data_IF_422006870779
#
_entry.id   IF_422006870779
#
_cell.length_a   1.000
_cell.length_b   1.000
_cell.length_c   1.000
_cell.angle_alpha   90.00
_cell.angle_beta   90.00
_cell.angle_gamma   90.00
#
_symmetry.space_group_name_H-M   'P 1'
#
loop_
_entity.id
_entity.type
_entity.pdbx_description
1 polymer ?
#
# COMPACT_ATOMS: atom_id res chain seq x y z
N UNK A 1 8.63 -4.88 -27.82
CA UNK A 1 7.70 -4.33 -27.01
C UNK A 1 6.21 -4.76 -26.76
N UNK A 2 5.24 -4.89 -25.35
CA UNK A 2 3.88 -5.46 -25.16
C UNK A 2 2.96 -4.64 -25.50
N UNK A 3 1.71 -4.79 -24.84
CA UNK A 3 0.92 -4.42 -25.24
C UNK A 3 0.55 -3.37 -24.12
N UNK A 4 1.33 -3.18 -22.65
CA UNK A 4 2.07 -1.91 -22.48
C UNK A 4 3.27 -0.90 -22.78
N UNK A 5 3.73 -0.01 -22.09
CA UNK A 5 4.65 0.56 -22.22
C UNK A 5 5.11 1.25 -21.05
N UNK A 6 5.44 0.68 -19.79
CA UNK A 6 5.38 1.86 -18.49
C UNK A 6 6.17 3.06 -19.03
N UNK A 7 5.46 3.87 -18.31
CA UNK A 7 6.22 5.45 -18.32
C UNK A 7 6.56 5.82 -17.19
N UNK A 8 7.38 6.90 -16.86
CA UNK A 8 7.63 7.64 -15.76
C UNK A 8 6.37 8.29 -14.60
N UNK A 9 5.75 8.41 -15.38
CA UNK A 9 4.66 9.16 -14.77
C UNK A 9 3.33 8.09 -14.63
N UNK A 10 3.24 6.98 -15.38
CA UNK A 10 2.79 5.68 -14.72
C UNK A 10 2.75 5.50 -12.86
N UNK A 11 4.17 5.64 -13.34
CA UNK A 11 4.96 5.38 -11.62
C UNK A 11 4.71 6.23 -10.84
N UNK A 12 4.70 7.21 -10.91
CA UNK A 12 4.93 8.50 -10.19
C UNK A 12 3.77 8.86 -10.01
N UNK A 13 2.66 8.91 -10.36
CA UNK A 13 1.13 9.20 -10.35
C UNK A 13 0.50 7.94 -9.99
N UNK A 14 1.28 6.48 -9.64
CA UNK A 14 0.71 5.43 -9.26
C UNK A 14 -0.07 5.00 -9.68
N UNK A 15 -0.59 4.73 -11.53
CA UNK A 15 -1.12 4.37 -11.69
C UNK A 15 -2.09 2.65 -11.87
N UNK A 16 -2.95 2.17 -11.50
CA UNK A 16 -3.69 1.08 -10.82
C UNK A 16 -3.46 0.35 -12.44
N UNK A 17 -2.95 -0.73 -12.33
CA UNK A 17 -2.85 -1.71 -13.34
C UNK A 17 -3.36 -3.28 -12.52
N UNK A 18 -4.80 -3.77 -12.94
CA UNK A 18 -5.12 -5.13 -12.91
C UNK A 18 -4.13 -6.22 -12.93
N UNK A 19 -3.36 -6.30 -13.88
CA UNK A 19 -2.68 -7.35 -14.13
C UNK A 19 -0.93 -6.71 -13.06
N UNK A 20 -1.19 -5.88 -12.51
CA UNK A 20 0.06 -5.10 -11.32
C UNK A 20 0.87 -7.02 -10.89
N UNK A 21 1.89 -6.79 -10.94
CA UNK A 21 2.48 -8.38 -10.38
C UNK A 21 4.01 -8.68 -9.77
N UNK A 22 5.08 -7.45 -10.33
CA UNK A 22 6.28 -7.01 -10.22
C UNK A 22 6.24 -6.25 -8.83
N UNK A 23 7.02 -6.09 -7.63
CA UNK A 23 6.57 -4.95 -6.73
C UNK A 23 8.30 -4.44 -7.03
N UNK A 24 8.24 -2.66 -7.24
CA UNK A 24 9.40 -2.58 -7.08
C UNK A 24 9.26 -1.08 -5.98
N UNK A 25 10.36 -0.77 -5.32
CA UNK A 25 10.28 0.20 -4.39
C UNK A 25 11.75 1.18 -4.64
N UNK A 26 12.51 1.33 -6.33
CA UNK A 26 14.27 2.16 -6.35
C UNK A 26 12.72 3.07 -6.87
N UNK A 27 13.83 4.06 -6.40
CA UNK A 27 13.84 5.85 -6.99
C UNK A 27 14.21 5.27 -8.89
N UNK A 28 13.47 6.58 -9.76
CA UNK A 28 14.19 6.32 -10.45
C UNK A 28 15.53 7.54 -10.61
N UNK A 29 16.47 5.85 -11.30
CA UNK A 29 17.75 6.79 -11.25
C UNK A 29 18.38 6.82 -12.36
N UNK A 30 19.22 8.05 -12.83
CA UNK A 30 19.25 8.12 -14.36
C UNK A 30 20.33 8.48 -14.19
N UNK A 31 21.39 7.67 -15.20
CA UNK A 31 22.73 8.28 -15.16
C UNK A 31 23.02 8.84 -15.60
N UNK A 32 24.12 10.34 -16.19
CA UNK A 32 24.09 11.45 -16.53
C UNK A 32 25.54 11.79 -16.46
N UNK A 33 26.23 11.95 -17.73
CA UNK A 33 28.02 12.51 -17.37
C UNK A 33 28.15 13.76 -16.69
N UNK A 34 29.21 13.36 -16.34
CA UNK A 34 29.60 14.69 -15.53
C UNK A 34 30.13 15.27 -16.75
N UNK A 35 29.73 17.06 -15.91
CA UNK A 35 30.53 18.23 -16.98
C UNK A 35 31.37 18.24 -17.36
N UNK A 36 32.71 17.81 -16.51
CA UNK A 36 34.44 17.73 -16.76
C UNK A 36 34.30 16.61 -18.19
N UNK A 37 33.66 15.54 -17.65
CA UNK A 37 33.85 14.36 -18.99
C UNK A 37 32.92 14.20 -19.95
N UNK A 38 31.80 15.01 -19.70
CA UNK A 38 31.57 15.11 -21.08
C UNK A 38 32.62 16.38 -22.04
N UNK A 39 32.93 17.58 -21.30
CA UNK A 39 33.91 18.46 -21.71
C UNK A 39 35.09 17.57 -22.25
N UNK A 40 35.36 16.85 -21.61
CA UNK A 40 36.94 15.83 -21.90
C UNK A 40 36.52 14.96 -22.91
N UNK A 41 35.72 13.98 -22.87
CA UNK A 41 35.12 13.22 -24.01
C UNK A 41 33.93 13.30 -24.63
N UNK A 42 33.66 14.23 -25.55
CA UNK A 42 32.19 14.58 -25.75
C UNK A 42 31.64 13.60 -26.47
N UNK A 43 32.20 12.27 -27.34
CA UNK A 43 31.51 11.47 -27.84
C UNK A 43 31.95 9.82 -26.63
N UNK A 44 32.38 9.92 -25.91
CA UNK A 44 32.30 8.85 -24.83
C UNK A 44 32.54 9.42 -23.75
N UNK A 45 31.83 9.85 -22.66
CA UNK A 45 32.24 10.61 -21.50
C UNK A 45 31.58 9.14 -20.43
N UNK A 46 32.62 8.75 -19.62
CA UNK A 46 33.15 7.43 -18.72
C UNK A 46 32.90 7.79 -17.37
N UNK A 47 32.47 9.13 -17.07
CA UNK A 47 32.38 9.40 -15.55
C UNK A 47 30.68 9.65 -15.02
N UNK A 48 30.02 9.46 -15.03
CA UNK A 48 28.56 9.45 -14.83
C UNK A 48 28.36 10.10 -13.07
N UNK A 49 27.19 10.98 -12.91
CA UNK A 49 26.53 11.51 -11.73
C UNK A 49 25.04 10.61 -11.60
N UNK A 50 24.81 9.72 -10.56
CA UNK A 50 22.94 9.13 -10.65
C UNK A 50 22.49 10.06 -10.30
N UNK A 51 21.24 10.65 -10.74
CA UNK A 51 20.28 11.86 -10.48
C UNK A 51 19.16 10.95 -10.02
N UNK A 52 18.46 10.66 -8.91
CA UNK A 52 17.16 10.11 -8.32
C UNK A 52 16.20 10.86 -7.79
N UNK A 53 14.95 10.33 -8.77
CA UNK A 53 13.56 11.14 -8.86
C UNK A 53 13.09 10.69 -7.67
N UNK A 54 12.28 11.71 -6.85
CA UNK A 54 11.82 11.67 -5.65
C UNK A 54 10.29 11.08 -5.40
N UNK A 55 9.55 11.12 -6.80
CA UNK A 55 8.02 10.77 -7.10
C UNK A 55 7.74 8.76 -6.45
N UNK A 56 9.07 8.08 -6.66
CA UNK A 56 8.26 6.66 -6.40
C UNK A 56 8.17 6.92 -4.51
N UNK A 57 7.01 6.22 -4.06
CA UNK A 57 6.81 5.72 -2.81
C UNK A 57 7.79 4.29 -2.92
N UNK A 58 8.83 4.63 -2.00
CA UNK A 58 9.76 3.67 -1.23
C UNK A 58 8.93 2.22 -0.73
N UNK A 59 8.35 2.94 0.27
CA UNK A 59 7.63 2.17 1.35
C UNK A 59 6.59 1.10 0.64
N UNK A 60 5.53 1.61 -0.13
CA UNK A 60 4.61 0.89 -0.71
C UNK A 60 5.12 0.43 -1.84
N UNK A 61 6.29 1.03 -2.81
CA UNK A 61 6.41 1.00 -4.14
C UNK A 61 5.26 1.12 -5.26
N UNK A 62 5.67 0.70 -6.41
CA UNK A 62 4.31 0.50 -7.33
C UNK A 62 4.51 -1.22 -8.21
N UNK A 63 3.48 -1.48 -8.90
CA UNK A 63 3.39 -2.38 -9.63
C UNK A 63 3.75 -2.54 -10.98
N UNK A 64 5.03 -3.36 -11.51
CA UNK A 64 4.92 -3.43 -12.79
C UNK A 64 3.56 -4.35 -13.45
N UNK A 65 2.79 -4.01 -14.58
CA UNK A 65 2.15 -5.10 -15.10
C UNK A 65 2.71 -6.16 -16.21
N UNK A 66 1.86 -7.58 -16.20
CA UNK A 66 2.53 -8.36 -16.56
C UNK A 66 2.17 -7.79 -18.27
N UNK A 67 1.48 -7.46 -18.72
CA UNK A 67 1.60 -6.39 -20.04
C UNK A 67 2.68 -6.42 -20.72
N UNK A 68 3.55 -5.66 -19.71
CA UNK A 68 5.01 -5.12 -20.08
C UNK A 68 6.30 -6.57 -20.96
N UNK A 69 5.66 -7.81 -20.01
CA UNK A 69 6.49 -8.53 -20.48
C UNK A 69 6.51 -9.78 -21.42
N UNK A 70 5.31 -9.65 -22.57
CA UNK A 70 5.86 -10.17 -23.60
C UNK A 70 5.52 -9.29 -24.73
N UNK A 71 5.85 -9.73 -25.89
CA UNK A 71 5.83 -9.30 -27.45
C UNK A 71 4.61 -8.99 -27.87
N UNK A 72 4.14 -7.96 -28.56
CA UNK A 72 3.05 -7.86 -29.07
C UNK A 72 2.38 -7.80 -30.45
N UNK A 73 3.79 -8.18 -30.98
CA UNK A 73 4.08 -8.56 -32.59
C UNK A 73 4.68 -9.96 -32.63
N UNK A 74 5.14 -10.17 -32.00
CA UNK A 74 5.33 -11.92 -32.20
C UNK A 74 5.07 -12.75 -30.77
N UNK A 75 4.13 -13.88 -31.24
CA UNK A 75 3.34 -14.22 -30.03
C UNK A 75 3.31 -15.30 -29.43
N UNK A 76 4.39 -16.18 -29.64
CA UNK A 76 5.53 -16.78 -28.54
C UNK A 76 6.97 -16.02 -28.06
N UNK A 77 7.11 -14.62 -27.48
CA UNK A 77 8.11 -14.28 -26.85
C UNK A 77 7.70 -13.42 -25.64
N UNK A 78 8.25 -14.06 -24.71
CA UNK A 78 8.21 -13.02 -23.77
C UNK A 78 9.45 -12.34 -23.50
N UNK A 79 9.42 -11.35 -22.70
CA UNK A 79 10.68 -10.61 -22.23
C UNK A 79 10.63 -10.41 -21.14
N UNK A 80 11.47 -10.67 -20.19
CA UNK A 80 11.53 -10.49 -18.61
C UNK A 80 13.18 -9.76 -18.47
N UNK A 81 13.60 -8.71 -17.48
CA UNK A 81 14.55 -8.18 -16.87
C UNK A 81 14.37 -6.73 -17.65
N UNK A 82 15.84 -6.59 -18.64
CA UNK A 82 16.20 -5.48 -18.75
C UNK A 82 15.34 -4.76 -20.02
N UNK A 83 15.15 -5.88 -20.61
CA UNK A 83 14.52 -5.63 -21.98
C UNK A 83 12.67 -5.65 -21.85
N UNK A 84 12.54 -5.68 -20.81
CA UNK A 84 10.79 -5.10 -20.84
C UNK A 84 10.04 -4.34 -21.74
N UNK A 85 9.12 -3.67 -21.72
CA UNK A 85 8.52 -2.95 -22.66
C UNK A 85 8.71 -1.50 -21.57
N UNK A 86 9.75 -0.46 -21.59
CA UNK A 86 9.23 0.63 -20.66
C UNK A 86 10.14 1.92 -21.31
N UNK A 87 9.49 2.77 -20.88
CA UNK A 87 10.41 4.13 -21.38
C UNK A 87 11.67 4.51 -20.71
N UNK A 88 12.65 5.55 -21.12
CA UNK A 88 13.95 4.96 -20.88
C UNK A 88 13.96 5.39 -19.35
N UNK A 89 13.30 6.28 -19.02
CA UNK A 89 13.02 6.89 -17.56
C UNK A 89 12.58 5.92 -16.39
N UNK A 90 11.60 5.20 -16.97
CA UNK A 90 11.02 4.12 -15.98
C UNK A 90 11.79 3.00 -16.17
N UNK A 91 12.92 2.87 -17.31
CA UNK A 91 13.98 1.70 -17.34
C UNK A 91 15.18 1.52 -16.17
N UNK A 92 14.89 3.03 -15.73
CA UNK A 92 15.61 3.18 -14.44
C UNK A 92 15.39 2.62 -13.03
N UNK A 93 14.31 2.51 -12.67
CA UNK A 93 13.68 1.80 -11.78
C UNK A 93 13.65 0.43 -11.75
N UNK A 94 12.94 0.23 -12.92
CA UNK A 94 12.64 -1.63 -12.99
C UNK A 94 13.70 -2.47 -13.34
N UNK A 95 15.05 -1.74 -13.93
CA UNK A 95 16.46 -2.94 -14.00
C UNK A 95 16.58 -3.36 -12.90
N UNK A 96 16.49 -2.91 -11.74
CA UNK A 96 17.46 -3.35 -10.20
C UNK A 96 17.16 -4.92 -10.37
N UNK A 97 18.41 -5.87 -10.02
CA UNK A 97 18.55 -6.79 -10.46
C UNK A 97 17.50 -7.87 -9.31
N UNK A 98 16.94 -7.22 -8.18
CA UNK A 98 15.81 -8.07 -7.43
C UNK A 98 14.34 -7.73 -8.53
N UNK A 99 14.00 -6.86 -8.67
CA UNK A 99 13.02 -6.42 -9.52
C UNK A 99 13.19 -7.47 -10.77
N UNK A 100 14.09 -7.39 -11.58
CA UNK A 100 14.28 -8.19 -12.80
C UNK A 100 14.47 -9.89 -12.35
N UNK A 101 15.20 -10.34 -11.17
CA UNK A 101 14.61 -11.90 -10.34
C UNK A 101 12.83 -12.10 -10.44
N UNK A 102 12.28 -10.98 -10.02
CA UNK A 102 11.09 -10.98 -9.79
C UNK A 102 9.62 -10.93 -10.88
N UNK A 103 10.63 -10.73 -11.87
CA UNK A 103 10.01 -10.40 -13.84
C UNK A 103 9.92 -12.21 -13.99
N UNK A 104 11.26 -12.79 -13.80
CA UNK A 104 11.69 -14.17 -14.22
C UNK A 104 10.63 -15.22 -13.26
N UNK A 105 10.15 -14.82 -12.37
CA UNK A 105 9.27 -15.61 -11.68
C UNK A 105 8.21 -15.55 -12.34
N UNK A 106 7.11 -14.40 -12.69
CA UNK A 106 6.39 -13.97 -13.17
C UNK A 106 6.23 -14.85 -14.54
N UNK A 107 6.78 -14.82 -15.56
CA UNK A 107 7.13 -15.27 -16.67
C UNK A 107 7.27 -16.87 -16.61
N UNK A 108 7.79 -17.40 -15.83
CA UNK A 108 7.91 -19.02 -15.45
C UNK A 108 6.77 -19.56 -15.64
N UNK A 109 6.21 -19.14 -14.23
CA UNK A 109 4.53 -18.73 -13.70
C UNK A 109 3.21 -18.75 -15.11
N UNK A 110 3.54 -17.94 -15.64
CA UNK A 110 2.94 -17.41 -17.24
C UNK A 110 2.82 -18.32 -17.98
N UNK A 111 4.26 -18.95 -18.65
CA UNK A 111 4.68 -19.82 -19.09
C UNK A 111 4.10 -21.10 -18.97
N UNK A 112 3.83 -21.57 -17.64
CA UNK A 112 3.31 -22.78 -17.55
C UNK A 112 1.83 -22.43 -17.39
N UNK A 113 0.91 -21.64 -17.43
CA UNK A 113 -0.46 -21.28 -18.37
C UNK A 113 -0.75 -21.22 -19.75
N UNK A 114 0.33 -20.62 -20.39
CA UNK A 114 0.62 -20.88 -22.26
C UNK A 114 0.54 -22.53 -21.80
N UNK A 115 1.76 -23.38 -21.68
CA UNK A 115 1.92 -24.47 -21.88
C UNK A 115 1.01 -25.52 -21.30
N UNK A 116 0.09 -25.31 -20.45
CA UNK A 116 -1.63 -26.16 -19.68
C UNK A 116 -2.51 -25.56 -20.68
N UNK A 117 -2.66 -24.67 -21.25
CA UNK A 117 -4.17 -24.33 -22.21
C UNK A 117 -3.33 -24.05 -23.57
N UNK A 118 -2.32 -24.54 -23.87
CA UNK A 118 -1.86 -24.22 -24.97
C UNK A 118 -2.29 -22.75 -25.80
N UNK A 119 -2.03 -21.79 -25.22
CA UNK A 119 -1.99 -20.44 -25.44
C UNK A 119 -1.04 -19.33 -25.37
N UNK A 120 -0.94 -18.35 -25.88
CA UNK A 120 0.05 -17.49 -25.83
C UNK A 120 0.03 -16.22 -24.61
N UNK A 121 1.29 -16.21 -24.44
CA UNK A 121 1.76 -15.12 -23.37
C UNK A 121 0.53 -14.15 -22.95
N UNK A 122 0.21 -13.41 -24.72
CA UNK A 122 -0.83 -12.13 -24.69
C UNK A 122 -2.20 -13.12 -23.73
N UNK A 123 -2.77 -14.31 -24.42
CA UNK A 123 -3.79 -14.95 -23.94
C UNK A 123 -3.84 -14.65 -22.30
N UNK A 124 -2.73 -14.87 -21.57
CA UNK A 124 -3.04 -15.22 -20.44
C UNK A 124 -3.34 -13.88 -19.54
N UNK A 125 -2.95 -12.79 -20.25
CA UNK A 125 -3.71 -11.54 -19.55
C UNK A 125 -5.08 -11.86 -19.84
N UNK A 126 -5.66 -11.94 -21.22
CA UNK A 126 -7.28 -11.66 -21.80
C UNK A 126 -7.94 -12.70 -21.14
N UNK A 127 -7.30 -14.13 -21.09
CA UNK A 127 -8.19 -15.35 -20.56
C UNK A 127 -7.77 -15.99 -19.21
N UNK A 128 -6.55 -15.72 -18.90
CA UNK A 128 -6.30 -16.49 -17.89
C UNK A 128 -5.90 -15.54 -16.67
N UNK A 129 -6.00 -14.48 -16.28
CA UNK A 129 -5.69 -13.47 -15.55
C UNK A 129 -5.66 -13.88 -14.11
N UNK A 130 -6.75 -14.20 -13.75
CA UNK A 130 -7.20 -14.65 -12.35
C UNK A 130 -6.41 -16.31 -11.96
N UNK A 131 -5.87 -16.83 -13.25
CA UNK A 131 -5.20 -18.44 -12.38
C UNK A 131 -3.75 -17.60 -12.44
N UNK A 132 -3.16 -16.50 -13.38
CA UNK A 132 -1.69 -16.06 -13.32
C UNK A 132 -1.77 -15.92 -11.38
N UNK A 133 -3.33 -14.74 -11.22
CA UNK A 133 -2.80 -14.03 -9.72
C UNK A 133 -3.11 -14.98 -8.69
N UNK A 134 -4.01 -15.56 -8.67
CA UNK A 134 -3.89 -17.23 -7.80
C UNK A 134 -2.36 -18.24 -7.78
N UNK A 135 -1.47 -18.29 -9.17
CA UNK A 135 -0.49 -18.57 -9.21
C UNK A 135 0.85 -17.90 -8.60
N UNK A 136 0.45 -16.49 -8.42
CA UNK A 136 1.04 -15.50 -7.79
C UNK A 136 0.95 -15.21 -6.36
N UNK A 137 0.17 -15.57 -5.87
CA UNK A 137 -0.40 -15.95 -4.42
C UNK A 137 0.79 -17.19 -3.94
N UNK A 138 1.06 -17.88 -4.27
CA UNK A 138 1.62 -19.27 -3.59
C UNK A 138 3.10 -19.17 -2.92
N UNK A 139 3.22 -19.35 -2.05
CA UNK A 139 4.53 -19.27 -1.30
C UNK A 139 5.80 -20.11 -2.56
N UNK A 140 7.34 -19.43 -2.21
CA UNK A 140 8.40 -19.51 -3.04
C UNK A 140 8.46 -20.85 -2.97
N UNK A 141 7.85 -21.64 -1.90
CA UNK A 141 8.13 -23.42 -1.16
C UNK A 141 7.17 -24.19 -2.28
N UNK A 142 6.26 -23.62 -2.67
CA UNK A 142 5.46 -24.56 -3.39
C UNK A 142 6.24 -25.30 -4.31
N UNK A 143 5.87 -26.53 -4.77
CA UNK A 143 5.97 -27.08 -6.02
C UNK A 143 4.84 -28.22 -6.73
N UNK A 144 5.20 -28.55 -8.07
CA UNK A 144 4.07 -29.65 -8.18
C UNK A 144 4.72 -30.46 -9.09
N UNK A 145 3.89 -31.95 -9.64
CA UNK A 145 4.61 -32.99 -10.23
C UNK A 145 4.56 -32.67 -12.03
N UNK A 146 3.47 -32.25 -12.22
CA UNK A 146 2.88 -32.02 -13.69
C UNK A 146 2.26 -30.46 -13.39
N UNK A 147 1.99 -29.99 -14.39
CA UNK A 147 0.88 -28.80 -14.99
C UNK A 147 -0.54 -29.08 -14.46
N UNK A 148 -0.87 -30.40 -14.66
CA UNK A 148 -2.33 -31.11 -13.98
C UNK A 148 -2.18 -31.61 -12.54
N UNK A 149 -1.04 -31.94 -11.61
CA UNK A 149 -1.46 -32.28 -10.52
C UNK A 149 -1.34 -30.85 -9.79
N UNK A 150 -2.09 -31.15 -8.43
CA UNK A 150 -2.17 -30.08 -7.14
C UNK A 150 -0.93 -29.60 -6.56
N UNK A 151 -0.82 -28.36 -6.39
CA UNK A 151 0.43 -27.99 -5.22
C UNK A 151 0.81 -28.59 -3.93
N UNK A 152 1.79 -28.83 -3.91
CA UNK A 152 2.61 -29.14 -2.27
C UNK A 152 3.51 -28.29 -2.10
N UNK A 153 3.74 -28.24 -0.61
CA UNK A 153 4.84 -27.45 0.34
C UNK A 153 5.74 -28.56 0.26
N UNK A 154 7.17 -27.88 -0.32
CA UNK A 154 8.38 -28.97 -0.44
C UNK A 154 8.94 -28.67 0.82
N UNK A 155 8.95 -29.58 1.65
CA UNK A 155 9.67 -29.89 2.89
C UNK A 155 11.11 -29.62 2.90
N UNK A 156 12.01 -30.03 2.06
CA UNK A 156 13.25 -29.41 2.12
C UNK A 156 13.71 -28.14 1.49
N UNK A 157 12.59 -27.07 1.71
CA UNK A 157 12.30 -25.88 1.15
C UNK A 157 12.14 -24.97 2.55
N UNK A 158 12.88 -23.74 2.92
CA UNK A 158 12.79 -22.92 3.64
C UNK A 158 11.05 -22.70 4.04
N UNK A 159 10.27 -22.53 5.27
CA UNK A 159 9.16 -22.12 5.04
C UNK A 159 9.66 -20.35 5.01
N UNK A 160 7.93 -20.02 3.90
CA UNK A 160 7.80 -18.78 3.87
C UNK A 160 7.40 -17.85 4.63
N UNK A 161 7.87 -16.68 6.20
CA UNK A 161 7.02 -16.12 6.45
C UNK A 161 6.61 -14.90 5.86
N UNK A 162 4.99 -14.51 6.68
CA UNK A 162 4.84 -13.49 5.95
C UNK A 162 5.41 -12.09 6.15
N UNK A 163 5.77 -11.25 5.69
CA UNK A 163 6.66 -10.07 6.05
C UNK A 163 5.69 -9.55 7.07
N UNK A 164 6.48 -9.28 8.23
CA UNK A 164 6.79 -8.78 9.38
C UNK A 164 6.16 -7.06 8.63
N UNK A 165 5.07 -6.18 8.59
CA UNK A 165 4.77 -4.76 8.70
C UNK A 165 4.87 -4.10 9.49
N UNK A 166 5.04 -2.98 9.28
CA UNK A 166 5.07 -1.80 10.34
C UNK A 166 4.17 -1.14 10.67
N UNK A 167 2.76 -1.55 9.38
CA UNK A 167 1.48 -0.73 9.38
C UNK A 167 0.74 -1.32 9.78
N UNK A 168 -0.60 -1.16 10.00
CA UNK A 168 -1.70 -2.65 9.55
C UNK A 168 -2.65 -1.99 8.40
N UNK A 169 -2.40 -2.47 7.48
CA UNK A 169 -3.21 -2.69 5.71
C UNK A 169 -4.58 -2.32 6.31
N UNK A 170 -5.76 -1.62 5.76
CA UNK A 170 -7.13 -0.96 5.89
C UNK A 170 -7.79 -2.17 5.73
N UNK A 171 -7.46 -3.39 4.29
CA UNK A 171 -7.81 -4.53 4.21
C UNK A 171 -7.41 -5.39 4.96
N UNK A 172 -6.81 -5.80 6.22
CA UNK A 172 -6.71 -6.62 6.96
C UNK A 172 -7.99 -6.13 8.42
N UNK A 173 -8.47 -5.66 7.79
CA UNK A 173 -8.98 -5.11 9.26
C UNK A 173 -10.94 -5.28 9.15
N UNK A 174 -11.49 -5.44 9.64
CA UNK A 174 -13.19 -6.03 9.76
C UNK A 174 -13.89 -4.60 9.95
N UNK A 175 -15.10 -4.43 8.99
CA UNK A 175 -16.15 -3.32 9.25
C UNK A 175 -15.89 -2.69 8.30
N UNK A 176 -16.35 -1.13 8.85
CA UNK A 176 -15.97 0.55 8.34
C UNK A 176 -15.13 0.86 9.06
N UNK A 177 -13.55 1.30 7.89
CA UNK A 177 -12.41 1.85 8.56
C UNK A 177 -12.49 3.15 7.78
N UNK A 178 -11.68 4.28 8.30
CA UNK A 178 -11.61 5.11 8.02
C UNK A 178 -10.17 6.00 8.16
N UNK A 179 -9.31 6.03 7.48
CA UNK A 179 -7.79 6.34 7.28
C UNK A 179 -7.91 7.74 7.67
N UNK A 180 -6.61 7.95 8.37
CA UNK A 180 -6.21 9.48 8.42
C UNK A 180 -7.01 10.43 7.38
N UNK A 181 -6.24 10.09 5.85
CA UNK A 181 -6.16 10.53 4.72
C UNK A 181 -7.34 10.83 4.07
N UNK A 182 -8.21 10.09 5.04
CA UNK A 182 -9.97 10.08 4.86
C UNK A 182 -10.74 10.94 5.43
N UNK A 183 -9.83 11.69 6.16
CA UNK A 183 -10.56 12.68 7.46
C UNK A 183 -10.16 13.86 6.91
N UNK A 184 -11.72 14.71 7.25
CA UNK A 184 -11.45 16.66 7.02
C UNK A 184 -10.82 16.89 8.49
N UNK A 185 -9.69 17.18 8.01
CA UNK A 185 -8.64 18.25 8.67
C UNK A 185 -8.96 19.41 8.92
N UNK A 186 -9.11 20.09 10.14
CA UNK A 186 -9.15 21.62 10.26
C UNK A 186 -8.23 21.89 11.37
N UNK A 187 -7.77 23.10 10.63
CA UNK A 187 -6.29 23.74 11.75
C UNK A 187 -4.66 23.12 11.12
N UNK A 188 -3.64 23.64 12.05
CA UNK A 188 -2.18 23.06 11.42
C UNK A 188 -2.08 21.45 12.07
N UNK A 189 -2.14 20.21 11.48
CA UNK A 189 -1.64 18.94 11.49
C UNK A 189 -0.29 18.89 10.80
N UNK A 190 0.97 18.43 11.83
CA UNK A 190 2.23 17.84 10.92
C UNK A 190 1.39 15.43 10.66
N UNK A 191 1.95 15.66 9.65
CA UNK A 191 2.41 14.20 9.51
C UNK A 191 3.02 13.42 10.47
N UNK A 192 3.04 11.84 10.67
CA UNK A 192 4.31 11.26 11.32
C UNK A 192 3.64 9.59 10.59
N UNK A 193 5.31 9.21 10.43
CA UNK A 193 4.65 7.59 10.77
C UNK A 193 5.96 6.98 11.59
N UNK A 194 6.41 7.49 12.64
CA UNK A 194 7.84 7.36 13.27
C UNK A 194 6.99 5.92 14.22
N UNK A 195 5.71 6.06 14.75
CA UNK A 195 5.53 5.61 15.47
C UNK A 195 4.54 4.05 15.27
N UNK A 196 5.50 2.72 14.57
CA UNK A 196 4.59 1.93 13.95
C UNK A 196 3.69 1.77 14.17
N UNK A 197 2.91 0.34 13.56
CA UNK A 197 1.73 0.16 13.67
C UNK A 197 0.42 1.00 13.24
N UNK A 198 0.71 2.16 12.79
CA UNK A 198 -0.27 3.20 12.36
C UNK A 198 -1.36 2.71 10.82
N UNK A 199 -2.13 3.25 10.73
CA UNK A 199 -3.32 2.49 9.47
C UNK A 199 -2.62 2.83 8.21
N UNK A 200 -2.34 2.05 7.35
CA UNK A 200 -1.86 2.63 5.87
C UNK A 200 -0.76 3.44 5.84
N UNK A 201 -0.61 4.62 6.11
CA UNK A 201 0.88 5.45 5.40
C UNK A 201 1.11 5.83 6.54
N UNK A 202 0.33 6.40 7.47
CA UNK A 202 0.76 7.54 9.04
C UNK A 202 -0.04 7.36 9.61
N UNK A 203 -0.43 8.90 10.18
CA UNK A 203 -0.87 9.26 11.24
C UNK A 203 -0.35 11.20 11.13
N UNK A 204 -1.79 12.16 11.15
CA UNK A 204 -1.71 13.31 11.82
C UNK A 204 -1.34 13.47 12.89
N UNK A 205 -0.65 14.71 14.08
CA UNK A 205 -0.62 15.09 15.33
C UNK A 205 -0.66 16.62 15.43
N UNK A 206 -1.44 17.13 16.17
CA UNK A 206 -1.41 18.43 16.62
C UNK A 206 -1.39 18.69 18.04
N UNK A 207 -0.45 20.03 18.55
CA UNK A 207 -0.62 19.94 19.94
C UNK A 207 -1.53 20.80 20.63
N UNK A 208 -0.86 21.40 21.88
CA UNK A 208 -1.69 22.37 22.86
C UNK A 208 -1.68 23.86 22.13
N UNK A 209 -3.29 24.19 21.89
CA UNK A 209 -3.47 25.60 21.49
C UNK A 209 -3.95 25.51 19.69
N UNK A 210 -3.26 24.52 19.26
CA UNK A 210 -3.86 24.57 17.87
C UNK A 210 -5.35 24.82 17.19
N UNK A 211 -6.21 24.37 17.99
CA UNK A 211 -7.59 24.23 18.23
C UNK A 211 -8.18 23.63 16.93
N UNK A 212 -7.22 22.20 16.32
CA UNK A 212 -7.59 21.69 15.67
C UNK A 212 -8.10 20.55 15.42
N UNK A 213 -8.77 19.98 14.18
CA UNK A 213 -9.53 18.81 14.37
C UNK A 213 -9.61 17.87 13.43
N UNK A 214 -9.74 16.44 13.58
CA UNK A 214 -9.84 15.96 12.45
C UNK A 214 -10.77 15.31 12.40
N UNK A 215 -11.87 14.93 11.45
CA UNK A 215 -13.36 14.66 11.34
C UNK A 215 -13.54 13.41 10.64
N UNK A 216 -13.96 12.08 10.70
CA UNK A 216 -13.87 10.70 9.89
C UNK A 216 -15.67 11.14 9.63
N UNK A 217 -15.95 10.79 9.00
CA UNK A 217 -16.74 10.45 7.99
C UNK A 217 -17.61 9.07 8.04
N UNK A 218 -18.45 8.44 7.95
CA UNK A 218 -19.24 7.30 7.70
C UNK A 218 -20.38 6.93 7.11
N UNK A 219 -20.75 5.90 6.46
CA UNK A 219 -22.82 5.40 6.22
C UNK A 219 -22.76 3.94 7.11
N UNK A 220 -23.25 3.94 7.85
CA UNK A 220 -23.74 1.96 8.12
C UNK A 220 -24.51 1.42 7.02
N UNK A 221 -24.08 0.17 7.02
CA UNK A 221 -24.98 -0.71 5.79
C UNK A 221 -26.86 -1.11 6.26
N UNK A 222 -27.01 -0.83 7.71
CA UNK A 222 -27.74 -1.62 8.31
C UNK A 222 -28.09 -0.35 9.68
N UNK A 223 -29.25 -0.38 10.13
CA UNK A 223 -30.02 0.27 11.17
C UNK A 223 -29.18 -0.78 12.22
N UNK A 224 -28.56 0.12 13.61
CA UNK A 224 -28.46 -0.60 14.74
C UNK A 224 -27.15 0.06 15.60
N UNK A 225 -26.74 -1.09 16.56
CA UNK A 225 -25.67 -1.05 17.49
C UNK A 225 -24.09 -1.13 16.83
N UNK A 226 -23.38 -0.25 17.03
CA UNK A 226 -22.24 -0.04 16.22
C UNK A 226 -20.85 -0.02 17.52
N UNK A 227 -19.91 -1.19 17.56
CA UNK A 227 -18.62 -0.51 18.13
C UNK A 227 -17.71 0.72 17.35
N UNK A 228 -17.25 1.47 18.25
CA UNK A 228 -16.87 2.70 17.45
C UNK A 228 -15.22 2.40 18.43
N UNK A 229 -14.05 2.28 17.21
CA UNK A 229 -12.82 2.72 17.88
C UNK A 229 -12.23 3.51 17.12
N UNK A 230 -10.95 4.26 17.94
CA UNK A 230 -9.93 4.44 17.16
C UNK A 230 -8.52 3.83 17.18
N UNK A 231 -7.91 4.37 16.65
CA UNK A 231 -6.37 4.01 15.93
C UNK A 231 -5.44 4.88 16.71
N UNK A 232 -4.70 4.31 17.68
CA UNK A 232 -3.25 5.25 18.01
C UNK A 232 -2.14 4.84 18.53
N UNK A 233 -1.06 5.76 18.43
CA UNK A 233 0.01 4.82 19.05
C UNK A 233 0.71 5.68 20.56
N UNK A 234 1.24 4.86 20.92
CA UNK A 234 1.24 5.69 22.57
C UNK A 234 2.81 6.42 22.42
N UNK A 235 2.90 7.71 23.32
CA UNK A 235 3.91 8.31 23.26
C UNK A 235 4.03 9.24 24.68
N UNK A 236 5.24 9.13 25.61
CA UNK A 236 5.20 10.09 26.44
C UNK A 236 4.81 11.98 26.19
N UNK A 237 5.08 12.34 24.75
CA UNK A 237 4.16 13.33 24.07
C UNK A 237 3.01 13.58 23.79
N UNK A 238 2.28 12.82 24.02
CA UNK A 238 1.04 12.80 23.68
C UNK A 238 0.22 13.39 24.34
N UNK A 239 -0.98 13.86 24.24
CA UNK A 239 -1.95 14.05 25.22
C UNK A 239 -2.73 13.43 26.31
N UNK A 240 -3.15 13.14 27.95
CA UNK A 240 -3.60 12.11 28.52
C UNK A 240 -4.77 12.62 28.51
N UNK A 241 -5.04 13.72 27.42
CA UNK A 241 -6.83 13.97 27.42
C UNK A 241 -7.42 14.30 26.08
N UNK A 242 -7.03 13.42 25.42
CA UNK A 242 -7.74 14.16 23.61
C UNK A 242 -8.93 13.99 23.82
N UNK A 243 -9.34 15.28 23.30
CA UNK A 243 -11.44 14.93 23.09
C UNK A 243 -11.52 14.52 21.89
N UNK A 244 -12.32 13.05 22.13
CA UNK A 244 -12.73 12.71 21.24
C UNK A 244 -14.34 12.21 20.95
N UNK A 245 -14.98 12.86 19.72
CA UNK A 245 -16.39 13.36 19.94
C UNK A 245 -16.67 12.24 18.93
N UNK A 246 -18.22 11.63 19.20
CA UNK A 246 -18.64 10.53 18.77
C UNK A 246 -20.29 11.35 18.42
N UNK A 247 -20.39 11.21 17.15
CA UNK A 247 -22.23 11.98 16.53
C UNK A 247 -22.82 10.68 16.03
N UNK A 248 -23.93 10.19 16.71
CA UNK A 248 -24.40 9.40 16.67
C UNK A 248 -26.13 9.54 16.40
N UNK A 249 -26.70 8.48 16.17
CA UNK A 249 -28.26 8.97 16.51
C UNK A 249 -29.00 9.10 18.08
N UNK A 250 -28.68 8.56 18.68
CA UNK A 250 -28.57 8.62 20.08
C UNK A 250 -28.02 9.87 20.37
N UNK A 251 -26.90 11.24 20.01
CA UNK A 251 -26.68 12.49 19.99
C UNK A 251 -25.31 12.24 19.78
N UNK A 252 -24.40 13.78 20.31
CA UNK A 252 -23.45 13.86 21.14
C UNK A 252 -22.87 13.55 22.69
N UNK A 253 -21.16 12.95 22.12
CA UNK A 253 -20.91 12.05 23.37
C UNK A 253 -19.30 12.84 23.19
N UNK A 254 -18.87 13.33 24.13
CA UNK A 254 -17.44 13.32 23.90
C UNK A 254 -16.68 12.60 25.14
N UNK A 255 -15.87 11.63 24.69
CA UNK A 255 -15.16 11.14 26.08
C UNK A 255 -12.72 11.91 25.78
N UNK A 256 -12.78 11.63 26.96
CA UNK A 256 -10.97 12.18 26.70
C UNK A 256 -10.27 10.89 26.31
N UNK A 257 -9.32 10.86 25.98
CA UNK A 257 -8.62 9.62 25.64
C UNK A 257 -7.36 9.50 26.37
N UNK A 258 -6.65 8.82 26.79
CA UNK A 258 -4.96 9.05 27.45
C UNK A 258 -4.40 8.38 26.39
N UNK A 259 -3.64 9.12 25.09
CA UNK A 259 -2.94 8.45 24.13
C UNK A 259 -1.39 8.29 24.74
N UNK A 260 -1.18 8.42 25.93
CA UNK A 260 0.07 8.29 26.68
C UNK A 260 0.15 6.66 26.92
N UNK A 261 -1.27 5.84 26.92
CA UNK A 261 -1.35 5.11 27.51
C UNK A 261 -1.55 4.20 25.97
N UNK A 262 -0.68 2.83 26.12
CA UNK A 262 -1.10 1.64 24.58
C UNK A 262 -2.66 1.46 24.80
N UNK A 263 -3.48 1.38 23.78
CA UNK A 263 -4.37 1.10 23.25
C UNK A 263 -4.67 -0.66 23.83
N UNK A 264 -5.76 -0.54 24.50
CA UNK A 264 -6.03 -2.11 25.38
C UNK A 264 -6.10 -2.94 24.15
N UNK A 265 -6.69 -3.05 22.62
CA UNK A 265 -6.83 -3.75 21.72
C UNK A 265 -5.93 -4.15 20.54
N UNK A 266 -5.79 -5.23 19.88
CA UNK A 266 -4.83 -5.34 18.74
C UNK A 266 -4.70 -4.29 18.17
N UNK A 267 -3.34 -4.08 17.04
CA UNK A 267 -3.22 -3.16 16.27
C UNK A 267 -3.48 -1.91 16.37
N UNK A 268 -3.21 -1.50 17.87
CA UNK A 268 -3.37 0.02 17.85
C UNK A 268 -4.86 0.61 18.43
N UNK A 269 -6.32 0.00 18.73
CA UNK A 269 -7.29 0.22 18.73
C UNK A 269 -7.43 0.30 20.49
N UNK A 270 -8.27 1.15 20.16
CA UNK A 270 -8.96 1.97 21.65
C UNK A 270 -10.57 1.83 21.32
N UNK A 271 -11.34 1.17 22.08
CA UNK A 271 -12.74 0.77 22.30
C UNK A 271 -13.11 2.82 22.93
N UNK A 272 -14.42 3.31 22.20
CA UNK A 272 -15.17 4.38 22.88
C UNK A 272 -16.72 3.76 22.80
N UNK A 273 -16.93 2.69 22.78
CA UNK A 273 -17.80 1.79 23.39
C UNK A 273 -18.73 1.78 22.42
N UNK A 274 -19.93 1.04 22.50
CA UNK A 274 -21.27 0.85 21.49
C UNK A 274 -22.24 2.57 21.48
N UNK A 275 -22.82 2.56 20.02
CA UNK A 275 -23.71 3.61 19.89
C UNK A 275 -24.38 3.12 18.45
N UNK A 276 -25.49 3.97 18.50
CA UNK A 276 -26.97 3.36 17.59
C UNK A 276 -26.86 4.24 16.64
N UNK A 277 -26.60 3.87 15.34
CA UNK A 277 -26.67 4.57 13.78
C UNK A 277 -27.40 3.89 12.92
N UNK A 278 -27.86 4.66 12.06
CA UNK A 278 -28.97 4.74 11.03
C UNK A 278 -28.40 4.91 9.81
N UNK A 279 -28.89 3.88 8.61
CA UNK A 279 -27.97 4.61 7.10
C UNK A 279 -28.19 5.79 6.66
N UNK A 280 -29.29 6.04 7.07
CA UNK A 280 -29.90 7.44 6.34
C UNK A 280 -29.29 8.64 7.06
N UNK A 281 -28.48 8.82 8.06
CA UNK A 281 -27.58 9.42 8.35
C UNK A 281 -25.94 9.46 8.83
N UNK A 282 -25.01 9.95 8.42
CA UNK A 282 -23.75 9.97 8.71
C UNK A 282 -23.58 9.77 10.03
N UNK A 283 -23.02 8.65 10.28
CA UNK A 283 -22.04 8.97 11.44
C UNK A 283 -20.73 9.11 11.75
N UNK A 284 -20.64 9.72 12.74
CA UNK A 284 -19.17 10.92 12.91
C UNK A 284 -18.34 10.54 14.37
N UNK A 285 -16.69 10.70 13.94
CA UNK A 285 -15.97 10.87 15.09
C UNK A 285 -15.19 12.02 14.80
N UNK A 286 -14.99 12.59 15.71
CA UNK A 286 -13.76 14.29 16.09
C UNK A 286 -12.99 13.93 16.99
N UNK A 287 -11.90 14.06 16.43
CA UNK A 287 -10.34 13.72 16.84
C UNK A 287 -10.21 15.61 17.14
N UNK A 288 -10.37 15.99 18.51
CA UNK A 288 -9.88 17.58 18.78
C UNK A 288 -8.56 17.61 19.60
N UNK A 289 -7.96 18.67 19.30
CA UNK A 289 -6.74 19.21 19.95
C UNK A 289 -7.26 20.46 21.17
N UNK A 290 -8.74 20.86 21.40
CA UNK A 290 -9.10 22.17 22.43
C UNK A 290 -8.73 21.11 23.40
N UNK A 291 -7.74 21.89 24.73
CA UNK A 291 -7.61 21.83 26.08
C UNK A 291 -6.34 20.28 26.16
N UNK A 292 -6.03 20.31 25.22
CA UNK A 292 -5.21 19.16 25.57
C UNK A 292 -3.65 19.22 25.87
N UNK A 293 -3.11 18.52 26.93
CA UNK A 293 -1.61 18.88 27.71
C UNK A 293 -0.71 18.03 27.26
N UNK A 294 -0.75 17.30 25.58
CA UNK A 294 0.32 17.18 25.00
C UNK A 294 -0.06 17.23 23.16
N UNK A 295 0.28 15.70 22.34
CA UNK A 295 -0.21 16.07 21.35
C UNK A 295 -1.32 14.88 21.23
N UNK A 296 -1.97 15.33 20.28
CA UNK A 296 -3.46 14.88 19.97
C UNK A 296 -2.81 13.75 18.99
N UNK A 297 -3.42 12.40 18.59
CA UNK A 297 -2.72 11.44 17.59
C UNK A 297 -3.83 10.82 16.85
N UNK A 298 -4.12 11.23 15.74
CA UNK A 298 -5.34 11.01 14.94
C UNK A 298 -4.71 10.10 13.60
N UNK A 299 -5.06 8.93 13.88
CA UNK A 299 -4.91 7.71 12.85
C UNK A 299 -6.05 7.37 12.32
N UNK A 300 -6.87 5.99 12.41
CA UNK A 300 -8.01 5.35 12.03
C UNK A 300 -8.87 5.82 13.35
N UNK A 301 -10.47 5.48 12.31
CA UNK A 301 -11.41 5.07 13.16
C UNK A 301 -12.44 3.84 12.47
N UNK A 302 -12.28 2.84 13.16
CA UNK A 302 -13.32 1.67 13.48
C UNK A 302 -14.47 1.25 13.69
N UNK A 303 -15.05 1.40 12.51
CA UNK A 303 -16.53 0.48 13.16
C UNK A 303 -17.39 -0.78 13.09
N UNK A 304 -17.42 -1.36 13.51
CA UNK A 304 -18.05 -2.61 13.91
C UNK A 304 -19.72 -2.75 13.95
N UNK A 305 -20.02 -3.58 13.54
CA UNK A 305 -21.58 -4.22 14.08
C UNK A 305 -21.30 -5.03 15.46
N UNK A 306 -22.77 -4.79 16.08
CA UNK A 306 -22.52 -5.15 17.08
C UNK A 306 -24.24 -6.10 16.58
N UNK A 307 -23.88 -7.36 16.65
CA UNK A 307 -25.33 -7.96 16.71
C UNK A 307 -26.40 -8.12 17.58
#
# INVERSE_FOLDING_TARGET
>A
LGDVILTEEDIVEKRPFPDGCVLTTWSVDLHYPTEPYLKKFPDNPFISKAVHGSGVDRKKGYPLPYRCFYSRNIENLFMAGRNISVTHEALGTVRVMKTCGMMGVVVGKAAAICAKHNVTPRDVYYQHLEELIELLQLPGNMRRESLASPFFEDPNLPKIEEPIVDYVPKSSLSGIVIDDKEAKLTGKWAEGAGLPMYVEDGYHYAGKGSGSSARYEFTVPRAGDYEVRISYQPHENRASNTPITVISDAGVKTIKVNQKIAPPLAKGFYTLGSYHFDPSKPGVVVIGTEGVDGNAHADAVQVLPLD
#
